data_IF_610208480017
#
_entry.id   IF_610208480017
#
_cell.length_a   1.000
_cell.length_b   1.000
_cell.length_c   1.000
_cell.angle_alpha   90.00
_cell.angle_beta   90.00
_cell.angle_gamma   90.00
#
_symmetry.space_group_name_H-M   'P 1'
#
loop_
_entity.id
_entity.type
_entity.pdbx_description
1 polymer ?
#
# COMPACT_ATOMS: atom_id res chain seq x y z
N UNK A 1 16.07 2.14 -1.11
CA UNK A 1 15.84 3.60 -1.17
C UNK A 1 14.16 3.66 -1.92
N UNK A 2 13.60 4.60 -1.51
CA UNK A 2 12.11 4.63 -1.95
C UNK A 2 12.41 5.92 -2.81
N UNK A 3 12.26 6.38 -4.43
CA UNK A 3 12.33 6.87 -5.76
C UNK A 3 10.79 7.34 -5.86
N UNK A 4 10.06 8.52 -6.26
CA UNK A 4 9.32 8.75 -7.39
C UNK A 4 9.47 10.07 -8.14
N UNK A 5 9.07 10.07 -9.54
CA UNK A 5 9.35 10.92 -10.39
C UNK A 5 8.35 11.78 -10.65
N UNK A 6 8.12 13.08 -10.70
CA UNK A 6 7.23 13.97 -11.04
C UNK A 6 7.38 14.92 -12.07
N UNK A 7 6.97 14.93 -13.08
CA UNK A 7 6.80 15.95 -14.35
C UNK A 7 5.62 17.08 -13.74
N UNK A 8 6.72 18.32 -13.52
CA UNK A 8 5.81 19.37 -13.08
C UNK A 8 4.88 19.96 -14.39
N UNK A 9 4.95 19.87 -15.81
CA UNK A 9 4.65 20.50 -16.93
C UNK A 9 3.11 19.80 -16.61
N UNK A 10 3.75 18.21 -17.18
CA UNK A 10 2.48 17.54 -17.55
C UNK A 10 1.82 16.64 -16.28
N UNK A 11 1.69 17.14 -14.85
CA UNK A 11 1.27 16.70 -13.50
C UNK A 11 1.46 15.09 -13.63
N UNK A 12 2.21 14.41 -13.88
CA UNK A 12 2.39 12.87 -13.82
C UNK A 12 3.29 12.56 -12.80
N UNK A 13 2.99 11.78 -12.29
CA UNK A 13 3.73 10.89 -10.83
C UNK A 13 4.05 9.48 -11.19
N UNK A 14 5.26 9.54 -11.54
CA UNK A 14 5.60 7.83 -11.18
C UNK A 14 6.17 7.65 -9.97
N UNK A 15 5.05 6.94 -8.81
CA UNK A 15 5.15 6.77 -7.48
C UNK A 15 6.02 5.65 -6.94
N UNK A 16 6.83 5.16 -8.09
CA UNK A 16 7.76 3.93 -7.34
C UNK A 16 7.09 3.28 -6.19
N UNK A 17 8.40 2.16 -5.19
CA UNK A 17 7.58 1.29 -4.62
C UNK A 17 6.31 1.44 -3.62
N UNK A 18 5.98 2.61 -3.54
CA UNK A 18 5.15 3.64 -2.42
C UNK A 18 3.37 3.45 -2.76
N UNK A 19 3.83 3.55 -4.19
CA UNK A 19 1.98 3.98 -5.04
C UNK A 19 1.66 2.41 -5.59
N UNK A 20 0.09 2.19 -5.09
CA UNK A 20 -0.56 1.01 -5.71
C UNK A 20 -1.80 1.77 -5.85
N UNK A 21 -2.95 0.61 -6.92
CA UNK A 21 -4.11 1.30 -6.62
C UNK A 21 -5.01 0.25 -6.37
N UNK A 22 -6.07 0.26 -5.79
CA UNK A 22 -6.65 -0.41 -5.25
C UNK A 22 -7.05 -1.99 -5.02
N UNK A 23 -5.73 -2.39 -5.22
CA UNK A 23 -5.40 -3.86 -4.73
C UNK A 23 -4.50 -4.12 -3.64
N UNK A 24 -4.37 -5.38 -3.25
CA UNK A 24 -3.39 -5.74 -1.86
C UNK A 24 -2.22 -5.13 -2.17
N UNK A 25 -1.58 -4.66 -1.01
CA UNK A 25 -0.29 -4.18 -0.50
C UNK A 25 0.85 -5.06 -0.38
N UNK A 26 2.10 -4.72 -0.25
CA UNK A 26 3.09 -5.46 -0.24
C UNK A 26 3.57 -5.56 0.64
N UNK A 27 3.85 -5.39 2.16
CA UNK A 27 3.99 -5.15 3.63
C UNK A 27 5.27 -5.61 3.59
N UNK A 28 5.59 -6.80 3.47
CA UNK A 28 6.84 -7.61 4.08
C UNK A 28 8.22 -6.63 3.94
N UNK A 29 8.44 -5.65 3.30
CA UNK A 29 9.44 -5.30 3.59
C UNK A 29 8.99 -3.79 4.41
N UNK A 30 7.84 -3.43 4.69
CA UNK A 30 7.75 -2.72 5.97
C UNK A 30 6.57 -2.61 6.90
N UNK A 31 6.90 -4.35 7.34
CA UNK A 31 6.03 -4.80 8.18
C UNK A 31 5.50 -4.27 9.60
N UNK A 32 6.63 -3.08 10.41
CA UNK A 32 6.19 -2.81 11.48
C UNK A 32 5.08 -1.78 11.38
N UNK A 33 3.97 -1.15 12.25
CA UNK A 33 3.66 0.08 12.18
C UNK A 33 4.36 1.19 11.93
N UNK A 34 5.46 1.36 12.92
CA UNK A 34 6.30 2.91 12.33
C UNK A 34 6.61 2.76 11.23
N UNK A 35 7.00 1.14 9.91
CA UNK A 35 7.42 1.65 8.50
C UNK A 35 6.16 2.33 7.97
N UNK A 36 4.94 1.70 8.40
CA UNK A 36 3.28 1.67 7.59
C UNK A 36 3.43 3.32 7.67
N UNK A 37 3.06 3.92 8.94
CA UNK A 37 2.85 5.05 9.10
C UNK A 37 3.90 6.12 8.38
N UNK A 38 5.09 5.91 8.52
CA UNK A 38 6.73 6.76 7.78
C UNK A 38 5.86 6.86 6.31
N UNK A 39 5.71 5.40 6.02
CA UNK A 39 4.53 4.96 4.14
C UNK A 39 3.48 6.41 4.13
N UNK A 40 2.79 5.99 5.15
CA UNK A 40 1.94 7.06 4.85
C UNK A 40 2.19 8.62 5.01
N UNK A 41 3.12 8.96 5.61
CA UNK A 41 3.28 10.28 5.40
C UNK A 41 4.05 10.90 4.19
N UNK A 42 5.09 9.94 3.79
CA UNK A 42 5.54 9.79 1.95
C UNK A 42 4.53 10.58 1.35
N UNK A 43 3.58 8.96 1.17
CA UNK A 43 2.34 9.62 0.16
C UNK A 43 1.85 10.59 0.66
N UNK A 44 1.60 11.54 1.49
CA UNK A 44 0.97 12.67 1.43
C UNK A 44 2.12 13.71 1.27
N UNK A 45 3.42 13.90 0.98
CA UNK A 45 4.16 14.39 0.33
C UNK A 45 3.80 14.11 -1.08
N UNK A 46 3.78 12.75 -2.13
CA UNK A 46 3.52 12.90 -3.00
C UNK A 46 1.70 13.07 -3.44
N UNK A 47 1.15 13.12 -2.54
CA UNK A 47 -0.52 13.93 -2.70
C UNK A 47 -0.57 15.37 -2.96
N UNK A 48 0.28 15.92 -2.37
CA UNK A 48 0.83 17.21 -2.26
C UNK A 48 0.78 18.09 -3.35
N UNK A 49 1.87 16.92 -4.39
CA UNK A 49 2.16 17.89 -5.84
C UNK A 49 1.25 17.35 -6.46
N UNK A 50 -0.33 17.21 -6.25
CA UNK A 50 -1.54 17.86 -7.14
C UNK A 50 -1.41 16.93 -8.45
N UNK A 51 -0.54 15.83 -9.03
CA UNK A 51 -0.81 15.18 -10.33
C UNK A 51 -1.82 14.88 -10.45
N UNK A 52 -2.45 14.90 -12.02
CA UNK A 52 -3.12 14.54 -12.67
C UNK A 52 -3.39 13.08 -13.25
N UNK A 53 -1.96 12.20 -13.53
CA UNK A 53 -1.86 11.47 -13.92
C UNK A 53 -0.85 10.43 -12.73
N UNK A 54 -1.18 9.75 -12.43
CA UNK A 54 -0.55 8.75 -11.38
C UNK A 54 -0.33 7.03 -11.88
N UNK A 55 0.96 6.67 -12.28
CA UNK A 55 1.72 5.55 -12.41
C UNK A 55 1.92 4.75 -11.26
N UNK A 56 1.75 3.71 -10.76
CA UNK A 56 1.43 2.82 -9.44
C UNK A 56 2.66 1.68 -10.04
N UNK A 57 3.38 2.18 -8.98
CA UNK A 57 4.72 0.86 -9.30
C UNK A 57 3.61 -1.16 -9.85
N UNK A 58 2.35 -1.07 -9.00
CA UNK A 58 2.01 -2.58 -8.79
C UNK A 58 0.55 -2.17 -8.87
N UNK A 59 -0.03 -2.61 -9.89
CA UNK A 59 -2.03 -2.14 -9.87
C UNK A 59 -2.30 -2.79 -10.84
N UNK A 60 -3.65 -2.50 -11.54
CA UNK A 60 -4.59 -2.53 -12.74
C UNK A 60 -4.95 -1.34 -13.29
N UNK A 61 -4.95 -1.39 -14.87
CA UNK A 61 -5.33 -0.58 -15.76
C UNK A 61 -6.57 -0.32 -15.05
N UNK A 62 -7.48 -1.01 -14.26
CA UNK A 62 -8.82 -0.91 -14.73
C UNK A 62 -9.12 -0.21 -13.32
N UNK A 63 -8.03 0.24 -12.58
CA UNK A 63 -8.46 1.01 -11.32
C UNK A 63 -7.46 2.42 -11.45
N UNK A 64 -8.00 3.12 -10.49
CA UNK A 64 -7.56 4.66 -10.78
C UNK A 64 -5.90 4.62 -10.47
N UNK A 65 -5.67 5.95 -11.64
CA UNK A 65 -4.91 6.00 -12.39
C UNK A 65 -4.04 7.47 -11.89
N UNK A 66 -4.81 8.27 -10.79
CA UNK A 66 -4.93 9.55 -10.48
C UNK A 66 -4.94 9.59 -9.20
N UNK A 67 -4.71 11.19 -8.47
CA UNK A 67 -4.64 11.13 -7.30
C UNK A 67 -5.65 9.97 -5.76
N UNK A 68 -6.70 9.36 -6.47
CA UNK A 68 -7.53 8.18 -5.72
C UNK A 68 -6.47 7.12 -5.49
N UNK A 69 -5.35 6.72 -6.24
CA UNK A 69 -4.42 5.65 -6.03
C UNK A 69 -3.96 6.28 -4.63
N UNK A 70 -3.21 7.27 -4.55
CA UNK A 70 -2.36 7.39 -3.43
C UNK A 70 -3.36 7.52 -1.82
N UNK A 71 -4.94 7.68 -2.30
CA UNK A 71 -5.32 8.03 -1.41
C UNK A 71 -5.80 6.72 -0.88
N UNK A 72 -6.09 5.63 -2.17
CA UNK A 72 -6.51 4.31 -1.50
C UNK A 72 -5.48 3.59 -1.02
N UNK A 73 -4.26 3.71 -1.34
CA UNK A 73 -2.75 3.22 -0.61
C UNK A 73 -2.68 3.94 0.70
N UNK A 74 -2.98 5.34 0.92
CA UNK A 74 -3.33 5.40 2.37
C UNK A 74 -4.21 4.79 3.21
N UNK A 75 -5.02 4.62 3.03
CA UNK A 75 -6.36 4.18 3.53
C UNK A 75 -5.57 2.44 3.52
N UNK A 76 -5.49 1.82 2.67
CA UNK A 76 -4.98 0.22 2.65
C UNK A 76 -4.63 0.34 4.10
N UNK A 77 -3.00 0.97 4.08
CA UNK A 77 -1.80 1.19 5.06
C UNK A 77 -2.27 1.09 6.51
N UNK A 78 -3.60 2.35 6.40
CA UNK A 78 -4.17 2.80 7.74
C UNK A 78 -5.29 1.18 8.39
N UNK A 79 -5.59 0.42 7.57
CA UNK A 79 -6.50 -0.60 7.68
C UNK A 79 -5.34 -1.39 8.18
N UNK A 80 -4.38 -1.58 7.41
CA UNK A 80 -2.97 -2.38 8.07
C UNK A 80 -2.46 -2.82 9.24
N UNK A 81 -2.68 -1.37 9.33
CA UNK A 81 -1.90 -0.63 10.99
C UNK A 81 -2.72 -1.45 12.14
N UNK A 82 -3.98 -1.08 11.93
CA UNK A 82 -5.05 -1.29 12.98
C UNK A 82 -5.14 -3.20 12.79
N UNK A 83 -4.99 -3.60 11.78
CA UNK A 83 -5.31 -5.24 11.56
C UNK A 83 -3.94 -5.49 12.57
N UNK A 84 -2.88 -5.14 12.14
CA UNK A 84 -1.37 -5.73 12.94
C UNK A 84 -1.77 -5.62 14.28
N UNK A 85 -2.45 -4.49 15.09
CA UNK A 85 -2.40 -4.28 16.69
C UNK A 85 -3.76 -5.34 17.04
N UNK A 86 -4.77 -6.00 16.56
CA UNK A 86 -5.98 -6.73 16.51
C UNK A 86 -5.81 -8.04 16.37
N UNK A 87 -4.81 -8.64 15.24
CA UNK A 87 -4.52 -9.98 14.93
C UNK A 87 -3.17 -10.48 15.18
N UNK A 88 -3.61 -11.92 15.77
CA UNK A 88 -2.75 -12.69 16.07
C UNK A 88 -2.54 -13.45 15.80
N UNK A 89 -2.68 -13.73 14.56
CA UNK A 89 -1.93 -14.45 13.62
C UNK A 89 -2.45 -14.38 11.44
N UNK A 90 -1.57 -14.40 10.93
CA UNK A 90 -1.44 -14.13 9.51
C UNK A 90 -2.75 -14.62 9.03
N UNK A 91 -3.51 -15.65 9.45
CA UNK A 91 -5.13 -15.63 9.09
C UNK A 91 -5.73 -14.36 9.09
N UNK A 92 -5.97 -14.02 10.77
CA UNK A 92 -6.83 -13.40 11.56
C UNK A 92 -6.48 -11.83 10.81
N UNK A 93 -5.05 -11.46 10.26
CA UNK A 93 -4.94 -10.37 9.95
C UNK A 93 -5.31 -10.06 8.03
N UNK A 94 -5.18 -11.18 7.19
CA UNK A 94 -5.74 -11.62 5.66
C UNK A 94 -7.75 -11.81 5.63
N UNK A 95 -8.33 -12.09 7.14
CA UNK A 95 -9.57 -12.13 7.17
C UNK A 95 -9.79 -10.46 7.37
N UNK A 96 -8.91 -9.48 8.17
CA UNK A 96 -9.34 -8.47 8.24
C UNK A 96 -8.99 -7.60 6.94
N UNK A 97 -8.03 -7.94 6.17
CA UNK A 97 -8.17 -6.95 5.07
C UNK A 97 -8.96 -7.72 3.81
N UNK A 98 -9.39 -8.87 3.87
CA UNK A 98 -10.19 -9.07 2.61
C UNK A 98 -11.41 -8.96 2.74
N UNK A 99 -11.63 -8.35 4.20
CA UNK A 99 -12.99 -8.18 4.48
C UNK A 99 -13.45 -6.61 4.27
N UNK A 100 -12.07 -5.73 4.85
CA UNK A 100 -12.08 -4.13 4.53
C UNK A 100 -11.92 -4.37 2.80
N UNK A 101 -12.00 -5.13 1.94
CA UNK A 101 -11.49 -4.52 0.84
C UNK A 101 -11.55 -5.94 -0.71
N UNK A 102 -12.88 -6.00 -0.32
CA UNK A 102 -13.49 -7.39 -0.95
C UNK A 102 -13.39 -7.32 -2.39
N UNK A 103 -12.60 -8.18 -2.90
CA UNK A 103 -12.30 -7.88 -4.37
C UNK A 103 -11.11 -7.49 -5.10
N UNK A 104 -10.23 -6.49 -3.98
CA UNK A 104 -8.79 -6.55 -4.30
C UNK A 104 -7.85 -7.85 -5.09
N UNK A 105 -7.12 -7.53 -5.87
CA UNK A 105 -6.35 -8.54 -6.73
C UNK A 105 -4.59 -8.60 -5.28
N UNK A 106 -4.33 -9.50 -6.25
CA UNK A 106 -2.88 -9.70 -4.61
C UNK A 106 -3.45 -10.49 -3.90
N UNK A 107 -4.16 -11.55 -3.46
CA UNK A 107 -4.43 -12.13 -2.35
C UNK A 107 -3.34 -13.19 -1.64
N UNK A 108 -1.67 -13.56 -3.01
CA UNK A 108 -1.10 -13.96 -2.67
C UNK A 108 0.45 -13.35 -1.73
N UNK A 109 0.37 -11.65 -2.42
CA UNK A 109 0.93 -10.99 -1.26
C UNK A 109 0.33 -10.07 -0.57
N UNK A 110 -0.65 -10.31 -0.14
CA UNK A 110 -1.46 -10.40 1.41
C UNK A 110 -1.05 -11.09 2.19
N UNK A 111 -1.42 -12.74 1.81
CA UNK A 111 -1.02 -13.94 2.68
C UNK A 111 0.45 -14.08 2.87
N UNK A 112 1.32 -13.54 2.46
CA UNK A 112 2.74 -13.35 2.17
C UNK A 112 3.13 -12.32 3.32
N UNK A 113 2.92 -11.32 3.15
CA UNK A 113 2.83 -10.10 3.85
C UNK A 113 2.20 -10.47 5.43
N UNK A 114 0.70 -10.74 5.30
CA UNK A 114 0.40 -10.96 6.46
C UNK A 114 1.32 -12.02 7.76
N UNK A 115 2.20 -13.12 6.88
CA UNK A 115 2.95 -13.76 8.28
C UNK A 115 3.99 -12.95 8.41
N UNK A 116 4.36 -11.96 7.37
CA UNK A 116 5.80 -11.20 7.79
C UNK A 116 4.92 -10.16 9.02
N UNK A 117 3.86 -9.76 9.38
CA UNK A 117 3.73 -8.54 9.64
C UNK A 117 3.05 -9.40 11.40
N UNK A 118 2.47 -10.66 11.15
CA UNK A 118 2.64 -11.07 12.53
C UNK A 118 3.66 -12.19 13.10
N UNK A 119 5.17 -11.51 12.44
CA UNK A 119 6.31 -12.72 12.74
C UNK A 119 6.48 -14.56 12.31
N UNK A 120 5.43 -14.54 11.93
CA UNK A 120 5.43 -16.41 11.13
C UNK A 120 6.47 -16.89 10.45
N UNK A 121 6.61 -15.18 9.55
CA UNK A 121 7.89 -15.88 8.69
C UNK A 121 8.71 -14.67 8.80
N UNK A 122 10.21 -15.00 9.11
CA UNK A 122 11.31 -13.65 9.02
C UNK A 122 11.57 -13.48 7.31
N UNK A 123 11.56 -12.05 7.26
CA UNK A 123 11.88 -11.46 5.77
C UNK A 123 12.90 -10.49 6.24
N UNK A 124 13.99 -10.97 4.66
CA UNK A 124 15.27 -10.37 4.64
C UNK A 124 16.48 -10.69 5.37
#
# INVERSE_FOLDING_TARGET
YRTSLFNKELKVLIGGIDVFNEIHVFLADTSSKAAMETWIENLKVLQALNADIIVPSHGSIEKSLNNQALTATMDYLRTAVQASEESGTSKDFVAKLEAAYPGYANKGVLELSAKVVTKEMPWG
#
